data_IF_759040806529
#
_entry.id   IF_759040806529
#
_cell.length_a   1.000
_cell.length_b   1.000
_cell.length_c   1.000
_cell.angle_alpha   90.00
_cell.angle_beta   90.00
_cell.angle_gamma   90.00
#
_symmetry.space_group_name_H-M   'P 1'
#
loop_
_entity.id
_entity.type
_entity.pdbx_description
1 polymer ?
#
# COMPACT_ATOMS: atom_id res chain seq x y z
N UNK A 1 -43.97 4.26 -46.08
CA UNK A 1 -42.67 3.23 -45.58
C UNK A 1 -41.85 3.30 -45.37
N UNK A 2 -41.97 3.76 -43.76
CA UNK A 2 -41.07 4.19 -43.39
C UNK A 2 -39.81 3.20 -42.25
N UNK A 3 -38.93 2.86 -42.02
CA UNK A 3 -37.55 2.08 -41.87
C UNK A 3 -37.21 2.40 -40.75
N UNK A 4 -37.97 2.22 -39.11
CA UNK A 4 -37.22 2.26 -38.44
C UNK A 4 -35.92 1.71 -37.94
N UNK A 5 -34.71 1.95 -38.52
CA UNK A 5 -33.85 1.38 -37.70
C UNK A 5 -33.44 1.85 -36.08
N UNK A 6 -33.69 0.64 -35.25
CA UNK A 6 -33.66 0.66 -33.79
C UNK A 6 -31.79 0.37 -33.76
N UNK A 7 -31.21 1.35 -33.85
CA UNK A 7 -30.19 1.56 -33.03
C UNK A 7 -29.88 0.93 -31.82
N UNK A 8 -29.57 -0.20 -31.42
CA UNK A 8 -29.11 -0.49 -30.14
C UNK A 8 -27.68 -0.38 -30.12
N UNK A 9 -27.78 0.76 -29.11
CA UNK A 9 -26.51 1.70 -28.56
C UNK A 9 -26.34 0.73 -27.04
N UNK A 10 -24.85 -0.64 -27.68
CA UNK A 10 -24.52 -0.69 -26.41
C UNK A 10 -23.83 0.12 -25.32
N UNK A 11 -24.60 0.05 -24.10
CA UNK A 11 -22.95 1.00 -23.50
C UNK A 11 -22.80 0.19 -22.74
N UNK A 12 -21.44 0.25 -22.69
CA UNK A 12 -20.69 -0.27 -21.71
C UNK A 12 -20.77 0.09 -20.44
N UNK A 13 -20.81 -0.62 -19.91
CA UNK A 13 -20.48 -0.34 -18.05
C UNK A 13 -18.86 -1.27 -18.03
N UNK A 14 -17.98 -0.52 -18.12
CA UNK A 14 -17.03 -0.33 -17.72
C UNK A 14 -17.11 -0.41 -15.99
N UNK A 15 -16.91 -1.73 -15.25
CA UNK A 15 -16.83 -1.71 -14.12
C UNK A 15 -15.35 -1.74 -13.96
N UNK A 16 -14.79 -0.72 -13.38
CA UNK A 16 -13.73 -0.26 -12.63
C UNK A 16 -13.22 -1.45 -11.72
N UNK A 17 -12.55 -2.30 -12.43
CA UNK A 17 -11.58 -3.52 -11.33
C UNK A 17 -10.65 -2.69 -10.30
N UNK A 18 -11.02 -3.69 -9.15
CA UNK A 18 -10.64 -3.02 -7.68
C UNK A 18 -8.64 -3.08 -8.41
N UNK A 19 -8.61 -1.80 -8.33
CA UNK A 19 -7.14 -1.54 -8.59
C UNK A 19 -6.04 -2.38 -7.65
N UNK A 20 -5.98 -3.44 -7.09
CA UNK A 20 -5.13 -4.52 -6.94
C UNK A 20 -3.32 -4.17 -7.06
N UNK A 21 -2.78 -3.60 -6.19
CA UNK A 21 -1.58 -3.04 -6.24
C UNK A 21 -0.81 -3.79 -7.41
N UNK A 22 0.27 -3.04 -8.21
CA UNK A 22 1.79 -4.15 -8.74
C UNK A 22 2.71 -4.27 -7.59
N UNK A 23 2.76 -5.55 -7.63
CA UNK A 23 3.40 -6.39 -6.59
C UNK A 23 4.77 -5.89 -6.37
N UNK A 24 4.89 -5.86 -8.03
CA UNK A 24 6.32 -5.82 -8.44
C UNK A 24 6.91 -4.42 -8.05
N UNK A 25 5.93 -3.50 -8.59
CA UNK A 25 6.75 -2.21 -7.88
C UNK A 25 6.44 -1.64 -6.55
N UNK A 26 5.75 -2.62 -5.81
CA UNK A 26 5.62 -2.17 -4.48
C UNK A 26 6.64 -2.84 -3.79
N UNK A 27 7.66 -3.77 -4.31
CA UNK A 27 8.29 -4.85 -3.72
C UNK A 27 9.65 -3.30 -4.25
N UNK A 28 9.59 -2.91 -5.18
CA UNK A 28 11.04 -2.62 -5.67
C UNK A 28 10.68 -0.52 -4.69
N UNK A 29 9.92 -0.15 -4.45
CA UNK A 29 9.50 1.14 -3.89
C UNK A 29 10.07 0.33 -2.06
N UNK A 30 9.27 -0.57 -1.85
CA UNK A 30 9.88 -1.37 -0.47
C UNK A 30 11.31 -1.26 0.09
N UNK A 31 11.95 -1.53 -1.18
CA UNK A 31 13.22 -1.72 -0.80
C UNK A 31 14.45 -0.61 -0.60
N UNK A 32 14.11 0.69 -1.88
CA UNK A 32 14.16 1.73 -1.84
C UNK A 32 14.06 2.64 -0.74
N UNK A 33 12.78 2.62 -0.09
CA UNK A 33 12.49 3.64 0.53
C UNK A 33 12.11 3.23 2.38
N UNK A 34 11.60 2.22 2.37
CA UNK A 34 11.12 1.78 3.77
C UNK A 34 12.17 0.78 4.39
N UNK A 35 12.66 -0.41 3.19
CA UNK A 35 13.51 -1.18 4.09
C UNK A 35 14.02 -1.01 5.08
N UNK A 36 15.06 0.27 4.96
CA UNK A 36 16.00 1.00 5.89
C UNK A 36 15.43 0.47 7.16
N UNK A 37 14.16 1.28 7.18
CA UNK A 37 13.79 1.67 8.58
C UNK A 37 12.74 -0.01 9.22
N UNK A 38 12.25 -0.26 8.13
CA UNK A 38 10.44 -1.37 8.46
C UNK A 38 11.38 -2.61 8.13
N UNK A 39 12.13 -2.91 7.89
CA UNK A 39 13.18 -4.40 6.71
C UNK A 39 13.24 -5.42 8.57
N UNK A 40 13.69 -6.68 8.37
CA UNK A 40 13.76 -7.60 9.24
C UNK A 40 15.12 -6.82 10.12
N UNK A 41 16.37 -6.31 9.71
CA UNK A 41 17.15 -5.98 10.20
C UNK A 41 16.56 -5.05 11.17
N UNK A 42 15.95 -4.14 11.48
CA UNK A 42 15.21 -3.14 12.77
C UNK A 42 14.41 -3.92 13.05
N UNK A 43 13.88 -4.63 13.36
CA UNK A 43 13.08 -5.68 14.64
C UNK A 43 13.48 -5.50 15.85
N UNK A 44 14.72 -5.88 15.60
CA UNK A 44 15.73 -5.88 16.64
C UNK A 44 16.07 -4.64 17.54
N UNK A 45 15.96 -3.79 17.00
CA UNK A 45 16.42 -2.10 17.69
C UNK A 45 14.53 -1.86 18.09
N UNK A 46 14.35 -2.33 19.51
CA UNK A 46 13.44 -1.91 20.65
C UNK A 46 11.98 -1.42 19.59
N UNK A 47 11.19 -1.21 18.75
CA UNK A 47 10.37 -1.53 18.60
C UNK A 47 10.07 -0.04 17.94
N UNK A 48 10.78 0.59 17.57
CA UNK A 48 11.27 1.84 17.38
C UNK A 48 10.18 2.30 15.51
N UNK A 49 10.85 0.78 14.90
CA UNK A 49 9.77 1.09 13.49
C UNK A 49 9.10 -0.35 13.46
N UNK A 50 7.95 -0.50 13.39
CA UNK A 50 6.99 -1.67 13.62
C UNK A 50 7.25 -2.15 12.44
N UNK A 51 7.13 -3.45 12.27
CA UNK A 51 6.63 -4.05 10.95
C UNK A 51 5.55 -3.94 10.33
N UNK A 52 5.41 -3.54 8.86
CA UNK A 52 4.76 -3.46 7.83
C UNK A 52 4.36 -5.20 7.34
N UNK A 53 4.95 -6.10 7.55
CA UNK A 53 4.96 -6.97 6.66
C UNK A 53 3.75 -8.26 7.65
N UNK A 54 3.09 -8.31 6.32
CA UNK A 54 1.58 -8.91 6.90
C UNK A 54 0.48 -8.36 7.40
N UNK A 55 0.38 -6.91 7.23
CA UNK A 55 -0.42 -5.92 7.90
C UNK A 55 -1.47 -6.26 6.61
N UNK A 56 -2.66 -5.69 7.01
CA UNK A 56 -3.78 -5.41 6.44
C UNK A 56 -3.77 -4.19 5.06
N UNK A 57 -3.91 -4.70 4.29
CA UNK A 57 -3.45 -3.32 2.96
C UNK A 57 -4.38 -2.01 3.39
N UNK A 58 -5.31 -2.16 3.60
CA UNK A 58 -6.47 -0.85 3.65
C UNK A 58 -5.69 -0.32 5.29
N UNK A 59 -5.36 -0.78 6.04
CA UNK A 59 -4.85 -0.13 7.59
C UNK A 59 -3.22 0.43 7.12
N UNK A 60 -2.46 -0.13 6.03
CA UNK A 60 -1.56 0.05 5.96
C UNK A 60 -1.50 1.89 5.17
N UNK A 61 -1.99 1.84 4.08
CA UNK A 61 -2.80 2.77 3.02
C UNK A 61 -3.65 3.87 3.64
N UNK A 62 -3.87 3.96 4.96
CA UNK A 62 -4.94 4.48 5.53
C UNK A 62 -3.35 5.23 6.45
N UNK A 63 -2.82 4.85 7.03
CA UNK A 63 -1.49 5.36 7.63
C UNK A 63 -0.65 6.30 6.75
N UNK A 64 -0.23 5.76 5.95
CA UNK A 64 0.52 6.84 4.51
C UNK A 64 -0.32 7.73 4.65
N UNK A 65 -1.65 8.07 4.05
CA UNK A 65 -2.44 8.49 4.01
C UNK A 65 -2.67 9.91 4.75
N UNK A 66 -2.66 9.20 6.37
CA UNK A 66 -2.40 10.05 7.32
C UNK A 66 -1.35 11.02 7.52
N UNK A 67 -0.39 9.84 7.63
CA UNK A 67 0.93 10.67 7.35
C UNK A 67 1.12 11.81 6.14
N UNK A 68 0.75 11.71 5.16
CA UNK A 68 0.91 12.53 3.89
C UNK A 68 -0.28 13.49 3.99
N UNK A 69 -1.26 13.50 4.87
CA UNK A 69 -1.94 14.54 5.23
C UNK A 69 -1.74 15.36 6.14
N UNK A 70 -0.75 14.65 7.05
CA UNK A 70 -0.44 15.25 8.95
C UNK A 70 -1.58 15.17 9.83
N UNK A 71 -2.33 14.75 9.67
CA UNK A 71 -3.66 13.74 10.32
C UNK A 71 -2.57 12.52 11.42
N UNK A 72 -1.66 12.62 11.25
CA UNK A 72 -0.61 11.50 12.09
C UNK A 72 0.73 11.74 11.80
N UNK A 73 1.26 12.53 12.93
CA UNK A 73 2.23 13.23 13.11
C UNK A 73 3.60 12.06 13.40
N UNK A 74 4.57 12.25 12.28
CA UNK A 74 5.87 11.57 12.63
C UNK A 74 6.87 12.10 11.82
N UNK A 75 7.73 12.93 11.41
CA UNK A 75 8.47 13.58 11.11
C UNK A 75 9.09 12.95 9.52
N UNK A 76 9.65 11.35 9.80
CA UNK A 76 10.57 10.68 8.78
C UNK A 76 9.26 10.25 8.21
N UNK A 77 8.33 9.57 9.02
CA UNK A 77 7.20 8.94 8.11
C UNK A 77 6.06 10.07 6.88
N UNK A 78 6.08 11.43 7.39
CA UNK A 78 5.76 12.35 6.85
C UNK A 78 6.16 12.94 5.77
N UNK A 79 8.10 12.74 5.70
CA UNK A 79 8.68 12.84 4.27
C UNK A 79 8.86 11.45 3.67
N UNK A 80 8.32 10.28 4.36
CA UNK A 80 8.51 9.48 2.93
C UNK A 80 7.25 9.12 2.23
N UNK A 81 5.74 9.45 2.52
CA UNK A 81 4.51 9.50 2.61
C UNK A 81 4.33 10.66 1.74
N UNK A 82 4.79 11.45 1.68
CA UNK A 82 4.62 12.90 1.25
C UNK A 82 5.38 12.67 -0.02
N UNK A 83 6.30 11.79 -0.55
CA UNK A 83 7.19 11.45 -1.90
C UNK A 83 6.37 10.47 -2.81
N UNK A 84 5.08 10.02 -1.53
CA UNK A 84 5.01 8.80 -2.93
C UNK A 84 3.12 9.53 -3.38
N UNK A 85 2.87 8.65 -4.66
CA UNK A 85 1.54 8.92 -5.46
C UNK A 85 0.84 7.82 -4.70
N UNK A 86 -0.46 8.48 -5.21
CA UNK A 86 -1.78 7.17 -4.29
C UNK A 86 -1.94 5.52 -5.18
N UNK A 87 -1.32 5.78 -6.38
CA UNK A 87 -1.12 4.30 -7.09
C UNK A 87 0.12 3.83 -6.03
N UNK A 88 1.45 4.35 -5.99
CA UNK A 88 2.88 3.94 -5.26
C UNK A 88 2.31 3.35 -3.93
N UNK A 89 1.32 3.87 -3.34
CA UNK A 89 0.74 3.86 -1.89
C UNK A 89 -0.05 2.68 -1.60
N UNK A 90 -0.55 2.63 -2.72
CA UNK A 90 -1.55 1.01 -3.11
C UNK A 90 -0.60 0.03 -3.83
N UNK A 91 -0.02 0.37 -4.22
CA UNK A 91 1.57 -0.82 -4.63
C UNK A 91 2.04 -1.40 -3.41
N UNK A 92 2.61 -0.65 -3.29
CA UNK A 92 3.32 -0.62 -1.72
C UNK A 92 2.82 -1.59 -0.73
N UNK A 93 1.39 -1.32 0.06
CA UNK A 93 0.73 -1.41 0.99
C UNK A 93 0.11 -3.04 0.22
N UNK A 94 -0.07 -3.21 -0.63
CA UNK A 94 -0.42 -4.55 -1.45
C UNK A 94 0.55 -5.95 -1.24
N UNK A 95 2.17 -4.66 -1.64
CA UNK A 95 2.82 -5.58 -1.46
C UNK A 95 3.24 -6.02 -0.04
N UNK A 96 3.30 -5.41 1.21
CA UNK A 96 3.30 -5.46 2.45
C UNK A 96 2.46 -6.28 2.79
N UNK A 97 1.04 -6.44 2.66
CA UNK A 97 -0.03 -7.40 3.03
C UNK A 97 0.11 -8.73 3.38
N UNK A 98 0.91 -8.91 1.68
CA UNK A 98 1.21 -10.53 1.18
C UNK A 98 2.25 -11.01 1.64
N UNK A 99 3.34 -10.15 2.70
CA UNK A 99 4.32 -10.93 3.23
C UNK A 99 3.77 -11.45 4.50
N UNK A 100 4.48 -13.03 5.09
CA UNK A 100 4.34 -13.57 6.51
C UNK A 100 4.59 -12.40 7.65
N UNK A 101 3.79 -12.74 8.26
CA UNK A 101 3.69 -11.72 9.88
C UNK A 101 4.92 -11.77 10.38
N UNK A 102 6.18 -11.19 11.00
CA UNK A 102 6.87 -11.65 12.28
C UNK A 102 6.01 -11.89 13.30
N UNK A 103 6.55 -13.14 13.91
CA UNK A 103 6.28 -13.41 15.28
C UNK A 103 6.76 -12.91 16.26
N UNK A 104 6.22 -11.98 17.04
CA UNK A 104 7.24 -11.10 17.88
C UNK A 104 7.55 -11.81 19.42
N UNK A 105 7.13 -13.14 19.35
CA UNK A 105 7.31 -14.10 20.47
C UNK A 105 8.48 -14.75 20.54
N UNK A 106 9.34 -15.09 19.56
CA UNK A 106 10.46 -15.80 19.47
C UNK A 106 11.53 -14.87 19.28
N UNK A 107 11.74 -13.72 19.63
CA UNK A 107 12.74 -12.83 19.73
C UNK A 107 13.49 -12.32 21.24
N UNK A 108 11.97 -12.63 22.03
CA UNK A 108 12.13 -12.43 23.60
C UNK A 108 13.03 -13.20 24.75
N UNK A 109 13.50 -14.54 24.08
CA UNK A 109 14.34 -15.10 24.62
C UNK A 109 15.83 -14.57 24.35
#
# INVERSE_FOLDING_TARGET
>A
MFIFLISIVAVGVSAAEPQQGNIEQGRQLANTRCEACHGPVMLSQAGLFPSLRGQKQAYLYKQLKDFKSGDRADINMQAQAGGLTDEQMRDLTFYYSLLTPINLNTKVK
#
